data_IF_061967624643
#
_entry.id   IF_061967624643
#
_cell.length_a   1.000
_cell.length_b   1.000
_cell.length_c   1.000
_cell.angle_alpha   90.00
_cell.angle_beta   90.00
_cell.angle_gamma   90.00
#
_symmetry.space_group_name_H-M   'P 1'
#
loop_
_entity.id
_entity.type
_entity.pdbx_description
1 polymer ?
#
# COMPACT_ATOMS: atom_id res chain seq x y z
N UNK A 1 -25.56 -20.10 -35.66
CA UNK A 1 -26.55 -19.37 -36.53
C UNK A 1 -25.86 -17.71 -36.34
N UNK A 2 -25.12 -17.47 -38.31
CA UNK A 2 -24.99 -16.66 -37.91
C UNK A 2 -26.03 -15.21 -38.10
N UNK A 3 -25.42 -14.15 -37.31
CA UNK A 3 -26.37 -13.05 -37.49
C UNK A 3 -26.45 -12.05 -38.63
N UNK A 4 -28.17 -12.44 -38.73
CA UNK A 4 -28.58 -12.00 -40.03
C UNK A 4 -28.16 -10.27 -40.05
N UNK A 5 -27.34 -9.68 -40.65
CA UNK A 5 -26.93 -8.08 -41.33
C UNK A 5 -27.97 -7.09 -40.93
N UNK A 6 -27.97 -6.35 -40.21
CA UNK A 6 -28.97 -5.16 -39.97
C UNK A 6 -28.79 -4.50 -40.96
N UNK A 7 -30.20 -4.18 -41.83
CA UNK A 7 -30.31 -3.12 -42.75
C UNK A 7 -29.81 -2.01 -42.25
N UNK A 8 -29.10 -1.07 -42.94
CA UNK A 8 -28.39 0.00 -43.02
C UNK A 8 -29.23 1.26 -42.48
N UNK A 9 -29.64 2.15 -42.06
CA UNK A 9 -30.04 3.06 -41.78
C UNK A 9 -30.43 3.90 -42.80
N UNK A 10 -29.37 4.03 -43.97
CA UNK A 10 -30.10 4.57 -44.90
C UNK A 10 -30.93 3.75 -45.78
N UNK A 11 -31.02 2.70 -46.09
CA UNK A 11 -31.77 1.96 -46.56
C UNK A 11 -33.22 1.67 -45.96
N UNK A 12 -33.06 1.98 -44.33
CA UNK A 12 -34.17 1.54 -43.59
C UNK A 12 -35.01 3.53 -44.11
N UNK A 13 -34.42 4.13 -44.03
CA UNK A 13 -34.84 5.87 -44.37
C UNK A 13 -35.58 5.23 -45.72
N UNK A 14 -34.77 5.14 -47.07
CA UNK A 14 -35.61 5.23 -48.13
C UNK A 14 -36.61 4.06 -48.54
N UNK A 15 -36.79 2.96 -47.28
CA UNK A 15 -37.97 2.56 -46.75
C UNK A 15 -39.14 3.34 -46.62
N UNK A 16 -39.06 3.96 -45.57
CA UNK A 16 -39.77 4.82 -45.27
C UNK A 16 -40.58 5.87 -46.20
N UNK A 17 -39.63 6.60 -46.72
CA UNK A 17 -39.84 7.67 -47.94
C UNK A 17 -40.51 7.17 -49.02
N UNK A 18 -40.36 5.99 -49.50
CA UNK A 18 -41.05 5.48 -50.59
C UNK A 18 -42.35 4.55 -50.03
N UNK A 19 -42.66 4.40 -48.57
CA UNK A 19 -43.86 4.15 -47.86
C UNK A 19 -44.59 5.80 -47.87
N UNK A 20 -44.35 6.86 -47.56
CA UNK A 20 -45.28 7.97 -47.06
C UNK A 20 -45.61 8.64 -48.84
N UNK A 21 -44.87 7.66 -50.01
CA UNK A 21 -44.95 7.87 -51.66
C UNK A 21 -46.29 7.15 -51.57
N UNK A 22 -46.71 6.45 -50.76
CA UNK A 22 -47.98 5.63 -51.19
C UNK A 22 -47.21 4.16 -52.15
N UNK A 23 -46.62 4.32 -51.70
CA UNK A 23 -45.99 2.76 -52.73
C UNK A 23 -46.03 1.72 -51.40
N UNK A 24 -46.70 0.40 -52.38
CA UNK A 24 -47.36 -0.71 -51.47
C UNK A 24 -46.29 -1.29 -51.07
N UNK A 25 -45.80 -2.39 -50.06
CA UNK A 25 -44.89 -3.63 -49.22
C UNK A 25 -44.49 -4.33 -50.67
N UNK A 26 -45.28 -4.64 -51.30
CA UNK A 26 -44.79 -5.42 -52.68
C UNK A 26 -44.16 -5.06 -53.22
N UNK A 27 -44.42 -3.56 -53.79
CA UNK A 27 -43.64 -2.94 -54.84
C UNK A 27 -41.98 -2.51 -53.86
N UNK A 28 -42.19 -2.13 -52.76
CA UNK A 28 -40.89 -1.83 -52.15
C UNK A 28 -40.29 -2.50 -51.97
N UNK A 29 -40.89 -4.27 -51.69
CA UNK A 29 -39.59 -5.30 -51.13
C UNK A 29 -38.69 -5.31 -52.65
N UNK A 30 -39.77 -5.33 -53.89
CA UNK A 30 -39.06 -5.90 -55.01
C UNK A 30 -38.55 -4.84 -55.74
N UNK A 31 -38.30 -3.47 -55.44
CA UNK A 31 -37.56 -2.22 -55.96
C UNK A 31 -36.13 -2.84 -54.75
N UNK A 32 -35.95 -2.87 -53.63
CA UNK A 32 -35.19 -3.12 -52.54
C UNK A 32 -34.42 -4.01 -52.17
N UNK A 33 -35.07 -5.10 -52.66
CA UNK A 33 -34.55 -6.66 -52.33
C UNK A 33 -34.56 -6.97 -51.00
N UNK A 34 -35.89 -6.54 -50.21
CA UNK A 34 -35.84 -6.52 -48.47
C UNK A 34 -37.02 -7.41 -48.39
N UNK A 35 -36.97 -8.15 -47.79
CA UNK A 35 -38.19 -8.81 -47.35
C UNK A 35 -39.29 -8.44 -46.74
N UNK A 36 -40.63 -8.61 -47.28
CA UNK A 36 -41.72 -7.90 -46.64
C UNK A 36 -42.16 -7.40 -45.47
N UNK A 37 -41.63 -8.58 -44.34
CA UNK A 37 -42.03 -8.90 -43.03
C UNK A 37 -40.69 -7.25 -42.39
N UNK A 38 -39.76 -7.44 -42.70
CA UNK A 38 -38.95 -6.68 -42.62
C UNK A 38 -38.84 -4.77 -42.73
N UNK A 39 -39.59 -4.54 -43.87
CA UNK A 39 -40.17 -3.65 -44.56
C UNK A 39 -41.30 -3.34 -43.39
N UNK A 40 -42.15 -4.03 -43.21
CA UNK A 40 -43.52 -4.01 -41.96
C UNK A 40 -43.01 -3.45 -41.13
N UNK A 41 -42.39 -4.12 -40.65
CA UNK A 41 -41.72 -4.33 -39.26
C UNK A 41 -40.99 -2.41 -38.73
N UNK A 42 -39.99 -2.35 -40.32
CA UNK A 42 -39.29 -0.70 -40.00
C UNK A 42 -40.05 0.05 -40.24
N UNK A 43 -41.60 0.25 -40.96
CA UNK A 43 -42.92 1.04 -40.55
C UNK A 43 -43.30 1.27 -39.71
N UNK A 44 -43.69 -0.18 -38.99
CA UNK A 44 -44.11 -0.25 -37.78
C UNK A 44 -43.14 0.97 -36.61
N UNK A 45 -42.11 0.44 -36.88
CA UNK A 45 -41.19 1.07 -35.46
C UNK A 45 -41.16 2.72 -35.94
N UNK A 46 -40.89 3.28 -37.29
CA UNK A 46 -40.95 4.70 -37.72
C UNK A 46 -42.13 4.80 -37.28
N UNK A 47 -43.89 4.29 -36.77
CA UNK A 47 -45.07 5.27 -37.07
C UNK A 47 -44.71 5.23 -35.22
N UNK A 48 -44.24 4.30 -34.71
CA UNK A 48 -44.66 4.49 -33.14
C UNK A 48 -43.48 5.00 -32.50
N UNK A 49 -42.29 5.86 -33.24
CA UNK A 49 -40.54 6.50 -32.29
C UNK A 49 -40.32 7.19 -33.35
N UNK A 50 -41.30 7.95 -34.71
CA UNK A 50 -40.50 8.78 -35.54
C UNK A 50 -39.05 8.71 -35.88
N UNK A 51 -38.58 7.59 -35.70
CA UNK A 51 -36.84 7.03 -35.92
C UNK A 51 -36.78 6.04 -36.57
N UNK A 52 -35.84 6.11 -37.47
CA UNK A 52 -34.93 4.84 -38.05
C UNK A 52 -34.17 4.62 -37.54
N UNK A 53 -33.39 4.81 -36.56
CA UNK A 53 -32.31 4.72 -35.93
C UNK A 53 -32.61 3.45 -34.70
N UNK A 54 -31.71 2.06 -35.10
CA UNK A 54 -31.76 1.37 -34.16
C UNK A 54 -31.40 1.75 -32.57
N UNK A 55 -33.29 1.65 -31.81
CA UNK A 55 -32.82 2.22 -30.56
C UNK A 55 -32.72 0.88 -29.64
N UNK A 56 -31.86 1.42 -28.88
CA UNK A 56 -31.14 0.42 -28.14
C UNK A 56 -31.80 -0.76 -27.29
N UNK A 57 -31.55 -1.86 -27.16
CA UNK A 57 -32.68 -3.17 -26.54
C UNK A 57 -32.52 -2.43 -24.86
N UNK A 58 -33.23 -3.01 -24.59
CA UNK A 58 -33.17 -3.73 -23.17
C UNK A 58 -32.63 -3.89 -22.27
N UNK A 59 -31.56 -4.56 -22.81
CA UNK A 59 -30.78 -5.79 -22.51
C UNK A 59 -31.59 -6.78 -21.50
N UNK A 60 -30.35 -7.41 -20.67
CA UNK A 60 -30.69 -8.34 -19.36
C UNK A 60 -31.37 -7.40 -18.25
N UNK A 61 -32.44 -7.84 -17.64
CA UNK A 61 -32.89 -7.28 -16.48
C UNK A 61 -32.05 -6.94 -15.21
N UNK A 62 -31.70 -5.98 -14.77
CA UNK A 62 -30.58 -5.67 -13.64
C UNK A 62 -31.03 -6.32 -12.21
N UNK A 63 -30.40 -7.40 -12.11
CA UNK A 63 -30.35 -7.87 -10.53
C UNK A 63 -30.50 -7.32 -9.83
N UNK A 64 -29.63 -6.59 -9.29
CA UNK A 64 -29.18 -5.42 -8.07
C UNK A 64 -29.77 -4.14 -8.18
N UNK A 65 -30.79 -3.55 -7.47
CA UNK A 65 -31.69 -2.70 -7.68
C UNK A 65 -30.89 -1.57 -7.08
N UNK A 66 -30.85 -0.59 -7.74
CA UNK A 66 -30.06 0.95 -6.47
C UNK A 66 -30.06 1.11 -5.25
N UNK A 67 -31.60 0.41 -4.55
CA UNK A 67 -31.55 0.58 -3.24
C UNK A 67 -30.76 -0.18 -2.78
N UNK A 68 -30.62 -1.37 -3.35
CA UNK A 68 -29.71 -2.67 -2.84
C UNK A 68 -27.87 -2.47 -3.05
N UNK A 69 -28.14 -1.59 -3.78
CA UNK A 69 -26.42 -1.08 -3.99
C UNK A 69 -26.09 -0.45 -2.84
N UNK A 70 -26.78 0.85 -3.10
CA UNK A 70 -26.78 1.78 -1.82
C UNK A 70 -26.82 1.37 -0.77
N UNK A 71 -27.91 0.07 -0.19
CA UNK A 71 -27.16 -0.83 0.85
C UNK A 71 -26.09 -1.41 1.38
N UNK A 72 -25.80 -1.76 0.36
CA UNK A 72 -24.42 -2.65 0.11
C UNK A 72 -23.34 -1.88 0.61
N UNK A 73 -22.89 -0.22 -0.11
CA UNK A 73 -22.06 0.58 -0.42
C UNK A 73 -22.27 0.97 1.54
N UNK A 74 -23.18 1.52 1.71
CA UNK A 74 -23.36 1.92 3.26
C UNK A 74 -23.24 0.82 4.31
N UNK A 75 -23.31 -0.23 4.49
CA UNK A 75 -22.67 -1.59 5.12
C UNK A 75 -21.12 -1.76 5.14
N UNK A 76 -20.72 -1.55 3.72
CA UNK A 76 -18.89 -1.53 3.67
C UNK A 76 -18.35 -0.46 4.71
N UNK A 77 -19.05 1.08 4.52
CA UNK A 77 -18.77 1.97 5.18
C UNK A 77 -18.62 1.70 6.66
N UNK A 78 -19.90 1.31 7.13
CA UNK A 78 -19.86 1.02 8.37
C UNK A 78 -18.98 -0.47 9.11
N UNK A 79 -18.74 -1.30 8.48
CA UNK A 79 -18.30 -2.64 8.34
C UNK A 79 -17.50 -3.15 7.47
N UNK A 80 -15.67 -2.36 6.94
CA UNK A 80 -15.15 -2.90 6.03
C UNK A 80 -14.57 -4.23 5.90
N UNK A 81 -15.10 -5.03 6.85
CA UNK A 81 -14.38 -6.80 7.80
C UNK A 81 -15.37 -7.34 6.45
N UNK A 82 -16.57 -7.06 6.08
CA UNK A 82 -17.47 -7.63 6.21
C UNK A 82 -17.31 -8.72 4.19
N UNK A 83 -17.68 -9.71 4.57
CA UNK A 83 -17.14 -10.70 3.06
C UNK A 83 -18.38 -10.58 1.67
N UNK A 84 -17.90 -11.13 0.73
CA UNK A 84 -18.82 -11.24 -0.16
C UNK A 84 -19.82 -12.03 -0.17
N UNK A 85 -19.26 -13.20 0.89
CA UNK A 85 -20.49 -14.13 1.12
C UNK A 85 -21.64 -13.94 2.04
N UNK A 86 -21.13 -13.14 3.03
CA UNK A 86 -22.08 -12.30 4.08
C UNK A 86 -23.07 -11.04 3.46
N UNK A 87 -22.17 -10.40 2.36
CA UNK A 87 -23.27 -9.88 1.45
C UNK A 87 -24.42 -10.75 0.43
N UNK A 88 -24.01 -11.57 0.42
CA UNK A 88 -24.79 -12.85 -0.55
C UNK A 88 -25.69 -13.17 0.48
N UNK A 89 -25.55 -13.36 1.65
CA UNK A 89 -26.76 -13.89 2.85
C UNK A 89 -27.57 -12.83 3.18
N UNK A 90 -26.90 -11.43 3.22
CA UNK A 90 -28.01 -10.16 3.44
C UNK A 90 -28.57 -9.92 2.70
N UNK A 91 -28.52 -9.95 1.28
CA UNK A 91 -29.24 -9.80 0.38
C UNK A 91 -31.01 -11.33 0.01
N UNK A 92 -29.76 -12.64 0.49
CA UNK A 92 -30.76 -12.89 0.23
C UNK A 92 -32.01 -13.22 1.08
N UNK A 93 -31.88 -12.95 2.12
CA UNK A 93 -33.07 -12.52 3.35
C UNK A 93 -33.72 -11.00 2.88
N UNK A 94 -33.53 -10.20 1.91
CA UNK A 94 -34.37 -9.68 1.34
C UNK A 94 -34.70 -9.72 -0.38
N UNK A 95 -34.48 -11.51 -0.83
CA UNK A 95 -35.43 -11.97 -1.44
C UNK A 95 -34.22 -11.40 -2.94
N UNK A 96 -33.15 -11.27 -2.72
CA UNK A 96 -32.21 -10.70 -3.96
C UNK A 96 -31.20 -11.92 -4.03
N UNK A 97 -31.48 -12.72 -4.83
CA UNK A 97 -30.40 -13.60 -5.10
C UNK A 97 -29.42 -13.14 -6.01
N UNK A 98 -27.51 -12.65 -6.06
CA UNK A 98 -27.09 -12.46 -6.37
C UNK A 98 -25.49 -13.37 -6.21
N UNK A 99 -24.88 -13.63 -7.20
CA UNK A 99 -23.73 -14.45 -7.23
C UNK A 99 -22.39 -13.27 -6.24
N UNK A 100 -21.45 -13.80 -5.10
CA UNK A 100 -20.33 -13.46 -4.83
C UNK A 100 -19.60 -12.47 -6.03
N UNK A 101 -19.64 -12.86 -7.67
CA UNK A 101 -18.55 -12.31 -8.49
C UNK A 101 -19.27 -11.47 -8.68
N UNK A 102 -20.46 -11.05 -9.03
CA UNK A 102 -21.57 -9.69 -9.17
C UNK A 102 -21.28 -8.62 -7.90
N UNK A 103 -20.89 -9.46 -6.63
CA UNK A 103 -21.17 -8.27 -5.71
C UNK A 103 -20.23 -7.25 -5.39
N UNK A 104 -18.79 -8.76 -5.91
CA UNK A 104 -17.24 -7.67 -6.03
C UNK A 104 -16.88 -7.10 -7.81
N UNK A 105 -17.92 -7.34 -8.42
CA UNK A 105 -17.59 -6.55 -9.13
C UNK A 105 -18.52 -5.10 -9.53
N UNK A 106 -19.39 -4.99 -8.81
CA UNK A 106 -20.54 -4.05 -8.08
C UNK A 106 -19.71 -3.20 -7.01
N UNK A 107 -19.02 -3.74 -5.71
CA UNK A 107 -18.44 -3.08 -4.93
C UNK A 107 -17.25 -2.21 -6.08
N UNK A 108 -16.31 -3.20 -6.80
CA UNK A 108 -14.83 -3.14 -7.88
C UNK A 108 -15.85 -1.27 -9.21
N UNK A 109 -16.93 -1.44 -9.26
CA UNK A 109 -17.71 -0.05 -10.14
C UNK A 109 -17.39 0.99 -9.39
N UNK A 110 -17.82 0.73 -7.74
CA UNK A 110 -18.17 2.06 -7.20
C UNK A 110 -17.02 2.23 -6.43
N UNK A 111 -15.83 1.89 -7.11
CA UNK A 111 -13.95 2.13 -6.01
C UNK A 111 -13.72 1.65 -4.95
N UNK A 112 -14.32 0.83 -4.64
CA UNK A 112 -14.01 -0.57 -3.73
C UNK A 112 -13.92 -1.34 -3.74
N UNK A 113 -12.37 -1.34 -3.27
CA UNK A 113 -11.89 -2.59 -4.09
C UNK A 113 -11.50 -3.43 -2.67
N UNK A 114 -11.11 -4.94 -2.61
CA UNK A 114 -11.06 -5.69 -1.78
C UNK A 114 -9.15 -5.25 -1.81
N UNK A 115 -8.80 -4.88 -0.10
CA UNK A 115 -7.11 -4.48 0.22
C UNK A 115 -7.12 -5.43 1.32
N UNK A 116 -5.83 -5.98 1.24
CA UNK A 116 -5.51 -6.65 2.25
C UNK A 116 -4.91 -5.47 3.92
N UNK A 117 -5.31 -5.63 4.79
CA UNK A 117 -5.31 -4.83 6.15
C UNK A 117 -3.81 -4.53 6.19
N UNK A 118 -3.02 -3.12 6.38
CA UNK A 118 -1.68 -3.04 7.14
C UNK A 118 -1.92 -3.57 8.49
N UNK A 119 -0.73 -4.43 8.81
CA UNK A 119 -0.28 -4.83 10.43
C UNK A 119 0.18 -3.62 10.61
N UNK A 120 -0.52 -3.52 11.79
CA UNK A 120 -0.14 -2.37 12.74
C UNK A 120 0.20 -2.80 14.18
N UNK A 121 1.06 -2.53 14.69
CA UNK A 121 1.00 -2.74 15.99
C UNK A 121 -0.37 -1.99 17.21
N UNK A 122 -0.91 -3.58 17.55
CA UNK A 122 -2.00 -2.78 18.59
C UNK A 122 -1.28 -1.84 19.86
N UNK A 123 -1.81 -0.43 19.44
CA UNK A 123 -0.66 0.34 20.65
C UNK A 123 -1.80 0.62 21.95
N UNK A 124 -1.44 0.24 22.98
CA UNK A 124 -2.37 0.20 24.57
C UNK A 124 -2.54 1.93 24.30
N UNK A 125 -3.47 2.21 25.49
CA UNK A 125 -3.80 3.49 25.83
C UNK A 125 -2.57 4.15 26.77
N UNK A 126 -1.72 3.62 27.21
CA UNK A 126 -0.61 4.01 27.83
C UNK A 126 0.33 4.33 27.10
N UNK A 127 0.60 3.93 25.59
CA UNK A 127 1.22 4.39 25.02
C UNK A 127 1.06 5.21 23.31
N UNK A 128 -0.62 5.32 24.10
CA UNK A 128 -0.76 6.31 22.69
C UNK A 128 -0.84 7.88 23.26
N UNK A 129 -1.52 8.15 24.59
CA UNK A 129 -1.16 9.08 25.29
C UNK A 129 0.38 10.20 25.55
N UNK A 130 1.37 9.64 25.78
CA UNK A 130 2.81 9.38 25.11
C UNK A 130 2.96 9.98 23.92
N UNK A 131 2.77 9.01 23.20
CA UNK A 131 2.97 9.65 21.43
C UNK A 131 2.11 10.84 20.98
N UNK A 132 0.77 11.29 21.51
CA UNK A 132 0.23 12.09 21.50
C UNK A 132 0.38 13.64 21.96
N UNK A 133 1.25 13.11 23.15
CA UNK A 133 1.84 14.40 23.92
C UNK A 133 3.25 14.69 22.95
N UNK A 134 3.85 13.96 22.93
CA UNK A 134 4.87 14.24 21.98
C UNK A 134 4.72 14.52 20.50
N UNK A 135 3.97 14.27 19.96
CA UNK A 135 3.57 14.64 18.38
C UNK A 135 2.70 16.20 18.81
N UNK A 136 1.96 16.72 19.58
CA UNK A 136 1.77 17.99 20.12
C UNK A 136 2.55 18.94 20.69
N UNK A 137 3.71 18.25 21.45
CA UNK A 137 4.78 19.52 21.98
C UNK A 137 5.72 19.46 21.16
N UNK A 138 5.97 18.85 19.86
CA UNK A 138 6.93 18.81 18.74
C UNK A 138 6.61 19.30 17.70
N UNK A 139 5.50 19.62 17.13
CA UNK A 139 4.66 20.24 15.95
C UNK A 139 5.27 21.50 15.91
N UNK A 140 5.22 21.99 16.17
CA UNK A 140 5.95 23.40 16.02
C UNK A 140 7.30 24.04 16.31
N UNK A 141 8.09 23.26 16.57
CA UNK A 141 9.17 23.13 16.67
C UNK A 141 10.09 22.91 15.54
N UNK A 142 11.46 24.23 15.33
CA UNK A 142 11.79 24.31 14.37
C UNK A 142 12.80 23.73 12.96
N UNK A 143 12.20 23.26 12.01
CA UNK A 143 13.20 22.11 11.20
C UNK A 143 14.70 22.34 11.31
N UNK A 144 15.62 23.38 11.85
CA UNK A 144 16.73 23.45 12.17
C UNK A 144 16.86 22.09 13.50
N UNK A 145 15.92 22.30 14.29
CA UNK A 145 16.15 20.98 15.93
C UNK A 145 16.58 19.60 14.92
N UNK A 146 15.32 19.65 14.37
CA UNK A 146 15.39 18.13 13.59
C UNK A 146 16.56 17.82 13.44
N UNK A 147 17.07 18.68 12.29
CA UNK A 147 18.38 18.39 11.08
C UNK A 147 19.72 18.32 12.83
N UNK A 148 19.34 18.73 13.72
CA UNK A 148 20.91 18.34 14.29
C UNK A 148 20.40 17.22 15.50
N UNK A 149 19.85 16.32 14.96
CA UNK A 149 19.51 14.89 15.68
C UNK A 149 20.04 13.99 15.35
N UNK A 150 20.70 12.86 15.81
CA UNK A 150 21.51 12.04 15.83
C UNK A 150 20.44 10.42 15.56
N UNK A 151 19.61 10.28 14.97
CA UNK A 151 18.63 9.29 14.77
C UNK A 151 19.37 8.07 14.86
N UNK A 152 19.25 6.79 15.69
CA UNK A 152 19.73 5.98 16.16
C UNK A 152 18.66 4.48 16.30
N UNK A 153 19.15 3.37 15.64
CA UNK A 153 18.14 1.96 15.88
C UNK A 153 19.00 0.79 15.63
N UNK A 154 18.20 -0.21 16.22
CA UNK A 154 18.78 -1.66 15.65
C UNK A 154 18.00 -2.56 14.85
N UNK A 155 18.26 -2.85 13.88
CA UNK A 155 17.36 -3.70 12.68
C UNK A 155 17.99 -5.03 12.75
N UNK A 156 17.26 -6.23 12.69
CA UNK A 156 17.40 -7.64 12.64
C UNK A 156 17.40 -7.81 10.37
N UNK A 157 18.43 -8.01 10.15
CA UNK A 157 18.34 -8.56 8.32
C UNK A 157 18.26 -9.86 8.33
N UNK A 158 17.56 -10.35 7.73
CA UNK A 158 17.52 -12.28 7.71
C UNK A 158 18.18 -12.15 6.22
N UNK A 159 18.69 -13.30 6.29
CA UNK A 159 19.26 -13.51 4.40
C UNK A 159 18.46 -13.46 3.69
N UNK A 160 17.60 -14.50 3.81
CA UNK A 160 16.50 -14.92 2.91
C UNK A 160 15.35 -14.22 3.75
N UNK A 161 15.22 -13.20 3.54
CA UNK A 161 14.23 -12.35 3.96
C UNK A 161 12.33 -12.85 3.54
N UNK A 162 11.42 -12.32 4.77
CA UNK A 162 10.45 -12.72 3.49
C UNK A 162 9.54 -11.85 2.88
N UNK A 163 10.39 -10.77 2.35
CA UNK A 163 9.70 -9.58 1.65
C UNK A 163 10.03 -9.78 0.28
N UNK A 164 10.51 -10.73 -0.66
CA UNK A 164 10.62 -10.67 -1.42
C UNK A 164 9.32 -11.89 -1.75
N UNK A 165 8.61 -11.11 -2.19
CA UNK A 165 7.79 -12.26 -3.25
C UNK A 165 7.86 -12.25 -4.52
N UNK A 166 8.59 -13.46 -5.22
CA UNK A 166 8.89 -13.52 -6.22
C UNK A 166 7.97 -13.89 -7.17
N UNK A 167 7.15 -13.22 -8.18
CA UNK A 167 5.65 -13.51 -9.32
C UNK A 167 6.30 -13.92 -10.14
N UNK A 168 6.08 -15.41 -10.10
CA UNK A 168 6.18 -16.19 -11.64
C UNK A 168 5.39 -16.29 -12.92
N UNK A 169 5.80 -15.94 -13.57
CA UNK A 169 4.54 -16.05 -14.98
C UNK A 169 4.11 -17.40 -15.22
N UNK A 170 2.99 -17.72 -15.28
CA UNK A 170 2.36 -18.94 -15.18
C UNK A 170 1.36 -19.14 -16.18
N UNK A 171 1.07 -19.97 -17.16
CA UNK A 171 0.35 -20.41 -18.18
C UNK A 171 -1.20 -20.82 -17.05
N UNK A 172 -2.36 -20.59 -17.37
CA UNK A 172 -3.41 -20.92 -16.42
C UNK A 172 -3.96 -22.34 -16.21
N UNK A 173 -3.03 -22.93 -17.51
CA UNK A 173 -3.17 -24.83 -16.94
C UNK A 173 -2.33 -25.59 -16.11
N UNK A 174 -1.23 -25.27 -15.52
CA UNK A 174 -0.15 -25.76 -14.99
C UNK A 174 0.18 -25.79 -13.69
N UNK A 175 -0.96 -26.57 -13.29
CA UNK A 175 -1.19 -27.02 -12.07
C UNK A 175 0.05 -27.65 -11.22
N UNK A 176 1.10 -28.50 -11.71
CA UNK A 176 2.46 -29.25 -11.42
C UNK A 176 3.52 -28.10 -11.67
N UNK A 177 3.85 -28.34 -10.47
CA UNK A 177 5.92 -27.57 -10.43
C UNK A 177 6.64 -28.63 -10.85
N UNK A 178 6.89 -28.81 -11.84
CA UNK A 178 8.14 -29.20 -12.76
C UNK A 178 9.34 -28.69 -12.98
N UNK A 179 9.68 -27.11 -12.79
CA UNK A 179 10.68 -26.68 -13.23
C UNK A 179 11.04 -25.82 -11.36
N UNK A 180 11.78 -26.46 -10.64
CA UNK A 180 12.82 -26.00 -9.33
C UNK A 180 11.34 -24.57 -8.68
N UNK A 181 10.79 -25.64 -7.59
CA UNK A 181 10.79 -24.98 -6.03
C UNK A 181 11.19 -24.21 -5.82
N UNK A 182 10.96 -22.71 -5.54
CA UNK A 182 11.84 -21.61 -4.60
C UNK A 182 12.48 -22.51 -2.80
N UNK A 183 13.55 -22.76 -3.35
CA UNK A 183 14.01 -23.58 -1.31
C UNK A 183 13.64 -22.54 -0.59
N UNK A 184 12.56 -22.84 0.26
CA UNK A 184 12.32 -22.63 1.18
C UNK A 184 13.17 -22.66 2.50
N UNK A 185 14.01 -21.71 3.12
CA UNK A 185 14.81 -22.31 4.04
C UNK A 185 14.50 -22.13 5.15
N UNK A 186 14.18 -22.68 6.30
CA UNK A 186 13.68 -22.97 7.96
C UNK A 186 14.67 -21.59 8.61
N UNK A 187 13.87 -21.02 8.94
CA UNK A 187 14.30 -19.66 10.17
C UNK A 187 14.99 -18.43 9.09
N UNK A 188 14.47 -18.28 7.55
CA UNK A 188 15.67 -17.53 6.86
C UNK A 188 16.88 -17.82 6.37
N UNK A 189 17.55 -18.85 7.20
CA UNK A 189 18.90 -19.18 6.44
C UNK A 189 20.11 -18.06 7.17
N UNK A 190 19.56 -17.94 8.03
CA UNK A 190 20.30 -16.93 9.70
C UNK A 190 20.30 -15.28 9.18
N UNK A 191 20.18 -14.60 10.16
CA UNK A 191 20.10 -13.35 10.11
C UNK A 191 21.33 -12.46 10.69
N UNK A 192 21.66 -11.54 10.53
CA UNK A 192 22.58 -10.31 11.13
C UNK A 192 21.86 -9.40 11.93
N UNK A 193 22.29 -8.64 13.30
CA UNK A 193 21.59 -7.70 13.90
C UNK A 193 22.89 -6.35 13.72
N UNK A 194 22.03 -5.23 13.13
CA UNK A 194 23.17 -4.25 13.25
C UNK A 194 22.28 -2.68 13.80
N UNK A 195 23.52 -2.34 14.58
CA UNK A 195 23.10 -1.16 14.79
C UNK A 195 23.69 0.13 14.01
N UNK A 196 22.18 1.34 13.52
CA UNK A 196 23.11 2.20 12.45
C UNK A 196 22.56 3.73 13.12
N UNK A 197 23.36 4.87 12.36
CA UNK A 197 22.52 6.28 12.62
C UNK A 197 22.41 7.06 11.54
N UNK A 198 21.83 8.12 11.64
CA UNK A 198 21.99 8.79 10.65
C UNK A 198 21.55 10.77 11.12
N UNK A 199 21.72 11.20 10.02
CA UNK A 199 21.03 12.87 10.90
C UNK A 199 21.04 13.64 9.18
N UNK A 200 20.36 14.48 9.47
CA UNK A 200 20.20 15.07 8.06
C UNK A 200 20.97 15.55 6.59
N UNK A 201 21.98 15.36 7.33
CA UNK A 201 23.60 15.67 6.53
C UNK A 201 23.78 14.50 5.97
N UNK A 202 23.24 12.92 6.58
CA UNK A 202 23.62 11.94 5.69
C UNK A 202 23.46 10.71 6.83
N UNK A 203 24.13 9.64 5.92
CA UNK A 203 24.16 8.36 6.70
C UNK A 203 25.48 8.81 8.03
N UNK A 204 25.13 7.82 8.77
CA UNK A 204 26.48 8.01 10.00
C UNK A 204 26.82 6.72 10.27
N UNK A 205 27.12 5.72 11.26
CA UNK A 205 27.68 4.66 10.94
C UNK A 205 27.11 3.33 10.85
N UNK A 206 27.00 2.53 10.60
CA UNK A 206 26.62 1.20 10.67
C UNK A 206 27.33 0.38 11.19
N UNK A 207 27.13 -0.84 12.49
CA UNK A 207 27.59 -2.11 12.69
C UNK A 207 27.23 -2.95 13.21
N UNK A 208 27.72 -4.48 12.82
CA UNK A 208 27.14 -5.25 12.66
C UNK A 208 27.45 -6.06 14.11
N UNK A 209 26.50 -6.50 14.76
CA UNK A 209 26.32 -6.42 15.96
C UNK A 209 26.55 -8.27 16.34
N UNK A 210 27.34 -9.09 16.99
CA UNK A 210 27.60 -10.53 16.68
C UNK A 210 27.16 -10.33 18.51
N UNK A 211 26.03 -11.68 18.70
CA UNK A 211 25.63 -12.13 19.59
C UNK A 211 24.10 -11.23 20.40
N UNK A 212 23.99 -11.42 21.55
CA UNK A 212 22.69 -10.92 21.75
C UNK A 212 23.18 -9.28 22.79
N UNK A 213 22.20 -8.07 22.28
CA UNK A 213 22.57 -7.16 22.71
C UNK A 213 21.84 -6.89 24.25
N UNK A 214 23.09 -6.51 25.13
CA UNK A 214 23.04 -6.22 26.30
C UNK A 214 23.13 -4.39 26.65
N UNK A 215 22.86 -4.51 27.79
CA UNK A 215 23.49 -2.90 28.11
C UNK A 215 25.19 -2.35 28.56
N UNK A 216 25.76 -3.62 28.42
CA UNK A 216 27.40 -3.58 28.17
C UNK A 216 27.59 -3.48 27.32
N UNK A 217 27.10 -4.30 25.98
CA UNK A 217 27.38 -4.40 24.54
C UNK A 217 27.09 -2.97 23.69
N UNK A 218 25.65 -2.71 24.74
CA UNK A 218 25.13 -1.53 23.57
C UNK A 218 25.61 0.27 24.06
N UNK A 219 26.38 -0.39 25.14
CA UNK A 219 27.49 0.73 26.07
C UNK A 219 28.64 1.17 24.98
N UNK A 220 29.38 -0.14 24.46
CA UNK A 220 30.55 0.09 23.53
C UNK A 220 30.05 0.04 22.51
N UNK A 221 29.25 -0.35 21.97
CA UNK A 221 28.02 0.46 20.54
C UNK A 221 28.65 1.87 20.34
N UNK A 222 28.38 2.48 21.84
CA UNK A 222 27.43 3.86 21.42
C UNK A 222 28.95 4.54 21.61
N UNK A 223 29.82 3.96 22.70
CA UNK A 223 31.47 4.59 22.90
C UNK A 223 32.00 4.92 21.66
N UNK A 224 32.56 3.71 21.19
CA UNK A 224 32.99 3.57 19.30
C UNK A 224 32.29 4.71 18.38
N UNK A 225 30.76 4.45 18.39
CA UNK A 225 30.10 5.14 17.13
C UNK A 225 29.20 6.43 17.24
N UNK A 226 29.09 6.79 18.12
CA UNK A 226 28.47 7.61 18.19
C UNK A 226 29.08 9.04 18.19
N UNK A 227 29.75 9.39 19.25
CA UNK A 227 31.08 10.63 18.76
C UNK A 227 31.38 10.38 17.30
N UNK A 228 32.44 9.19 16.56
CA UNK A 228 32.86 9.29 15.05
C UNK A 228 31.35 9.97 14.59
N UNK A 229 30.24 9.49 14.71
CA UNK A 229 29.33 9.58 13.51
C UNK A 229 28.99 11.31 13.54
N UNK A 230 28.79 11.57 15.10
CA UNK A 230 28.88 13.34 15.10
C UNK A 230 29.53 14.26 14.59
N UNK A 231 31.01 13.89 14.37
CA UNK A 231 31.93 14.72 14.04
C UNK A 231 32.03 14.39 12.21
N UNK A 232 31.42 13.06 11.77
CA UNK A 232 31.25 13.28 10.35
C UNK A 232 30.40 13.85 9.72
N UNK A 233 28.93 13.49 10.14
CA UNK A 233 27.98 14.24 10.45
C UNK A 233 27.51 15.58 10.82
N UNK A 234 28.87 16.10 10.98
CA UNK A 234 28.72 17.98 11.42
C UNK A 234 27.88 18.54 12.37
N UNK A 235 27.40 17.49 13.18
CA UNK A 235 26.56 18.09 14.12
C UNK A 235 26.92 19.51 14.57
N UNK A 236 25.92 19.84 15.23
CA UNK A 236 26.29 21.72 16.17
C UNK A 236 26.00 21.36 17.11
N UNK A 237 26.73 22.13 18.08
CA UNK A 237 27.02 22.25 19.56
C UNK A 237 25.25 22.31 20.05
N UNK A 238 25.69 20.99 20.77
CA UNK A 238 23.71 20.55 21.45
C UNK A 238 22.99 19.98 20.53
N UNK A 239 23.42 19.09 19.60
CA UNK A 239 22.93 17.86 19.02
C UNK A 239 22.17 16.95 20.28
N UNK A 240 21.22 16.28 19.75
CA UNK A 240 20.60 15.15 20.23
C UNK A 240 20.50 13.71 20.02
N UNK A 241 20.75 12.78 20.79
CA UNK A 241 19.96 11.32 20.31
C UNK A 241 19.15 11.06 20.76
N UNK A 242 18.21 10.29 19.11
CA UNK A 242 16.94 9.69 19.67
C UNK A 242 17.45 8.13 19.72
N UNK A 243 16.68 7.53 20.66
CA UNK A 243 16.86 6.03 20.80
C UNK A 243 15.42 5.39 21.19
N UNK A 244 15.75 4.28 21.29
CA UNK A 244 14.33 3.68 21.67
C UNK A 244 14.02 3.30 23.18
N UNK A 245 13.06 3.06 23.46
CA UNK A 245 12.89 2.50 25.29
C UNK A 245 12.91 1.17 25.58
N UNK A 246 14.08 1.08 24.81
CA UNK A 246 14.16 -0.92 25.06
C UNK A 246 15.13 -1.15 26.71
N UNK A 247 14.81 -1.75 27.09
CA UNK A 247 15.36 -2.39 28.36
C UNK A 247 17.22 -2.36 28.48
N UNK A 248 17.82 -2.60 27.39
CA UNK A 248 19.03 -2.25 27.13
C UNK A 248 19.47 -0.75 27.37
N UNK A 249 18.77 0.27 26.80
CA UNK A 249 18.72 1.62 26.64
C UNK A 249 18.77 2.07 28.19
N UNK A 250 17.46 2.02 28.42
CA UNK A 250 17.12 2.46 29.80
C UNK A 250 17.66 1.88 31.00
N UNK A 251 18.54 0.96 31.04
CA UNK A 251 18.94 0.46 32.39
C UNK A 251 19.81 1.82 33.15
N UNK A 252 19.60 1.49 34.47
CA UNK A 252 20.26 2.41 35.34
C UNK A 252 21.89 2.20 34.66
N UNK A 253 22.70 1.53 34.20
CA UNK A 253 24.11 1.63 34.21
C UNK A 253 24.38 2.59 32.73
N UNK A 254 23.10 2.42 31.56
CA UNK A 254 23.46 3.09 30.37
C UNK A 254 23.10 4.46 30.35
N UNK A 255 22.40 5.17 31.91
CA UNK A 255 21.60 6.43 31.76
C UNK A 255 23.08 6.91 32.64
N UNK A 256 23.76 6.73 33.37
CA UNK A 256 24.73 6.97 34.55
C UNK A 256 25.93 6.97 33.31
N UNK A 257 26.20 6.25 32.35
CA UNK A 257 27.39 6.23 31.05
C UNK A 257 26.94 7.24 30.22
N UNK A 258 25.49 7.43 29.89
CA UNK A 258 25.34 9.20 28.96
C UNK A 258 25.50 9.95 29.19
N UNK A 259 25.04 10.24 30.79
CA UNK A 259 24.96 11.11 31.62
C UNK A 259 26.60 11.97 31.64
N UNK A 260 27.82 10.64 31.99
CA UNK A 260 29.00 10.89 32.11
C UNK A 260 29.48 11.07 31.12
N UNK A 261 28.56 10.96 29.59
CA UNK A 261 29.29 10.96 28.10
C UNK A 261 28.73 12.72 27.69
N UNK A 262 27.97 13.00 28.89
CA UNK A 262 27.32 14.42 28.30
C UNK A 262 26.78 14.05 26.99
N UNK A 263 25.61 12.95 26.49
CA UNK A 263 25.08 12.56 25.60
C UNK A 263 23.45 13.03 26.67
N UNK A 264 22.96 13.81 25.56
CA UNK A 264 21.54 14.22 25.68
C UNK A 264 20.73 13.47 24.91
N UNK A 265 19.11 12.78 25.48
CA UNK A 265 18.63 12.34 24.60
C UNK A 265 17.16 13.04 24.28
N UNK A 266 16.67 12.81 23.43
CA UNK A 266 15.24 12.56 23.29
C UNK A 266 14.36 12.29 23.54
N UNK A 267 13.22 12.66 24.23
CA UNK A 267 12.20 11.97 25.22
C UNK A 267 11.65 11.02 24.03
N UNK A 268 11.19 10.14 24.35
CA UNK A 268 11.10 9.37 23.05
C UNK A 268 10.00 8.68 23.23
N UNK A 269 8.58 8.66 22.85
CA UNK A 269 7.45 7.83 23.03
C UNK A 269 7.68 6.02 22.46
N UNK A 270 7.30 5.11 23.92
CA UNK A 270 7.59 3.89 23.49
C UNK A 270 6.59 3.70 22.53
N UNK A 271 7.40 2.38 21.85
CA UNK A 271 6.59 1.72 20.85
C UNK A 271 5.95 2.55 19.93
N UNK A 272 6.78 3.53 19.33
CA UNK A 272 6.80 4.66 18.04
C UNK A 272 8.01 4.68 16.73
N UNK A 273 8.21 2.87 16.21
CA UNK A 273 8.74 2.69 15.26
C UNK A 273 8.56 3.96 13.71
N UNK A 274 7.07 4.07 13.93
CA UNK A 274 6.48 4.72 12.98
C UNK A 274 6.97 6.40 12.90
N UNK A 275 7.42 6.45 13.98
CA UNK A 275 8.05 7.97 14.25
C UNK A 275 9.47 7.95 14.04
N UNK A 276 10.07 6.71 14.17
CA UNK A 276 11.41 6.60 13.48
C UNK A 276 11.80 6.87 12.28
N UNK A 277 12.74 8.02 11.83
CA UNK A 277 12.99 8.06 10.52
C UNK A 277 13.60 7.02 10.05
N UNK A 278 14.49 6.61 10.64
CA UNK A 278 15.61 5.39 10.34
C UNK A 278 14.78 4.24 9.82
N UNK A 279 13.88 3.69 10.02
CA UNK A 279 13.12 2.93 9.87
C UNK A 279 12.78 2.68 8.14
N UNK A 280 12.86 3.92 7.77
CA UNK A 280 12.86 3.77 6.20
C UNK A 280 13.92 3.53 5.41
N UNK A 281 15.20 4.10 6.37
CA UNK A 281 16.42 3.13 5.70
C UNK A 281 16.56 2.10 5.77
N UNK A 282 16.24 1.99 6.75
CA UNK A 282 16.15 0.21 6.89
C UNK A 282 15.30 -0.55 5.67
N UNK A 283 14.33 0.04 5.80
CA UNK A 283 13.47 -0.77 4.55
C UNK A 283 14.14 0.08 3.33
N UNK A 284 14.87 0.44 2.60
CA UNK A 284 15.58 0.70 1.81
C UNK A 284 16.74 0.11 1.36
N UNK A 285 17.94 0.09 2.69
CA UNK A 285 18.75 -1.09 3.15
C UNK A 285 18.29 -2.46 2.80
N UNK A 286 17.38 -2.97 3.63
CA UNK A 286 16.91 -4.34 3.19
C UNK A 286 16.61 -4.99 1.34
N UNK A 287 15.60 -4.04 0.78
CA UNK A 287 15.37 -3.48 -0.22
C UNK A 287 16.59 -3.32 -0.94
N UNK A 288 17.49 -2.81 -1.24
CA UNK A 288 18.95 -2.91 -1.76
C UNK A 288 19.45 -3.97 -1.63
N UNK A 289 19.73 -4.67 -0.39
CA UNK A 289 20.52 -5.76 -0.29
C UNK A 289 19.92 -7.31 -0.65
N UNK A 290 18.82 -7.35 -0.59
CA UNK A 290 17.91 -8.28 -1.40
C UNK A 290 17.90 -8.16 -2.92
N UNK A 291 18.17 -7.10 -3.36
CA UNK A 291 17.99 -7.35 -5.11
C UNK A 291 19.52 -7.72 -5.47
N UNK A 292 20.54 -7.82 -4.17
CA UNK A 292 21.28 -8.71 -4.73
C UNK A 292 22.06 -9.81 -4.46
N UNK A 293 20.69 -10.56 -3.31
CA UNK A 293 20.33 -11.78 -3.16
C UNK A 293 21.65 -12.52 -2.65
N UNK A 294 22.21 -12.06 -1.32
CA UNK A 294 23.23 -12.56 -0.64
C UNK A 294 22.98 -14.08 -0.57
N UNK A 295 24.38 -14.96 -0.67
CA UNK A 295 24.21 -16.44 -0.42
C UNK A 295 24.61 -16.85 0.97
N UNK A 296 25.64 -15.98 1.73
CA UNK A 296 26.02 -16.59 3.19
C UNK A 296 25.92 -15.11 4.50
N UNK A 297 25.99 -15.04 5.20
CA UNK A 297 26.01 -14.42 6.17
C UNK A 297 26.99 -13.14 5.96
N UNK A 298 28.55 -13.79 5.59
CA UNK A 298 29.44 -12.82 5.04
C UNK A 298 29.38 -12.19 3.80
N UNK A 299 28.57 -12.50 3.04
CA UNK A 299 28.31 -12.02 1.99
C UNK A 299 26.60 -10.96 2.30
N UNK A 300 26.37 -11.01 3.42
CA UNK A 300 24.86 -10.27 3.99
C UNK A 300 25.47 -9.26 4.34
N UNK A 301 26.90 -9.23 5.47
CA UNK A 301 27.64 -8.44 6.09
C UNK A 301 28.08 -7.60 4.97
N UNK A 302 28.79 -7.61 4.72
CA UNK A 302 29.26 -7.17 3.23
C UNK A 302 28.54 -5.90 2.49
N UNK A 303 27.73 -6.56 2.01
CA UNK A 303 26.39 -6.22 1.41
C UNK A 303 25.76 -4.76 2.21
N UNK A 304 25.61 -5.18 3.50
CA UNK A 304 24.75 -4.10 4.56
C UNK A 304 26.12 -2.98 4.25
N UNK A 305 27.65 -2.67 4.97
CA UNK A 305 27.97 -1.75 4.89
C UNK A 305 28.05 -1.11 3.08
N UNK A 306 28.10 -2.00 2.13
CA UNK A 306 28.27 -1.37 0.93
C UNK A 306 27.19 -0.31 0.35
N UNK A 307 26.06 -1.20 0.93
CA UNK A 307 24.45 -0.35 0.62
C UNK A 307 24.35 0.84 1.48
N UNK A 308 24.67 0.53 2.91
CA UNK A 308 24.63 1.96 3.44
C UNK A 308 25.78 3.06 3.62
N UNK A 309 26.44 3.04 3.21
CA UNK A 309 27.06 3.98 2.03
C UNK A 309 27.13 4.87 0.80
N UNK A 310 26.11 3.81 0.71
CA UNK A 310 25.41 4.64 -0.51
C UNK A 310 24.04 5.26 -0.90
N UNK A 311 23.84 5.09 0.43
CA UNK A 311 22.77 6.71 1.14
C UNK A 311 22.69 7.86 0.86
N UNK A 312 22.03 8.74 -0.21
CA UNK A 312 22.42 9.82 -0.41
C UNK A 312 22.15 10.91 1.04
N UNK A 313 23.27 11.82 1.00
CA UNK A 313 22.54 13.10 1.79
C UNK A 313 21.13 13.47 1.98
N UNK A 314 20.59 13.81 -0.04
CA UNK A 314 19.15 13.90 0.13
C UNK A 314 18.31 13.03 0.52
N UNK A 315 18.42 11.71 0.60
CA UNK A 315 17.39 11.08 0.72
C UNK A 315 17.30 11.10 2.76
N UNK A 316 18.21 11.33 2.92
CA UNK A 316 18.36 11.59 4.58
C UNK A 316 17.86 13.06 4.91
N UNK A 317 18.12 14.42 3.95
CA UNK A 317 17.52 15.47 4.56
C UNK A 317 15.83 15.26 4.12
N UNK A 318 15.67 14.34 2.63
CA UNK A 318 14.04 14.48 2.46
C UNK A 318 13.50 13.86 3.56
N UNK A 319 13.91 12.82 4.08
CA UNK A 319 13.06 12.10 5.65
C UNK A 319 13.31 13.31 6.92
N UNK A 320 14.16 14.07 6.94
CA UNK A 320 14.07 14.76 8.34
C UNK A 320 12.85 16.17 7.97
N UNK A 321 13.28 16.53 6.71
CA UNK A 321 12.18 17.61 6.28
C UNK A 321 10.42 17.46 6.37
N UNK A 322 10.01 16.20 5.77
CA UNK A 322 8.82 15.31 6.05
C UNK A 322 8.01 15.04 7.32
N UNK A 323 9.51 15.01 8.61
CA UNK A 323 9.18 14.55 9.91
C UNK A 323 7.48 15.30 10.08
N UNK A 324 7.62 16.60 10.12
CA UNK A 324 6.23 17.25 10.31
C UNK A 324 5.12 16.52 10.01
N UNK A 325 5.26 16.02 8.93
CA UNK A 325 4.37 15.35 9.05
C UNK A 325 4.00 14.25 9.37
N UNK A 326 4.48 13.48 9.84
CA UNK A 326 4.83 12.22 10.48
C UNK A 326 3.98 12.68 12.02
N UNK A 327 4.61 13.68 12.69
CA UNK A 327 3.80 14.65 13.60
C UNK A 327 1.95 14.60 13.62
N UNK A 328 2.23 15.52 12.18
CA UNK A 328 0.23 15.79 11.81
C UNK A 328 -0.41 14.69 11.93
N UNK A 329 0.13 13.62 11.11
CA UNK A 329 -0.51 11.80 11.22
C UNK A 329 -0.78 11.46 12.41
N UNK A 330 0.05 11.92 13.52
CA UNK A 330 -0.01 11.13 14.65
C UNK A 330 -1.65 11.84 15.66
N UNK A 331 -0.76 12.97 15.47
CA UNK A 331 -2.24 14.19 15.78
C UNK A 331 -3.59 13.71 15.17
N UNK A 332 -3.95 13.67 14.34
CA UNK A 332 -4.80 13.33 13.25
C UNK A 332 -5.50 11.58 13.69
N UNK A 333 -4.36 10.54 13.87
CA UNK A 333 -4.62 9.37 14.34
C UNK A 333 -4.78 9.25 15.69
N UNK A 334 -5.12 10.54 17.03
CA UNK A 334 -5.10 10.59 18.28
C UNK A 334 -3.91 9.98 18.54
N UNK A 335 -2.45 9.77 18.41
CA UNK A 335 -1.57 9.10 19.53
C UNK A 335 -1.91 7.58 18.15
N UNK A 336 -2.54 7.08 17.47
CA UNK A 336 -2.78 5.78 16.86
C UNK A 336 -1.44 5.70 16.17
N UNK A 337 -1.46 4.79 15.31
CA UNK A 337 -0.41 4.45 14.17
C UNK A 337 -0.50 5.19 13.18
N UNK A 338 0.61 5.94 12.66
CA UNK A 338 0.52 6.05 11.14
C UNK A 338 0.77 5.31 10.10
N UNK A 339 0.25 6.05 8.95
CA UNK A 339 0.43 5.75 7.45
C UNK A 339 1.45 5.18 7.11
N UNK A 340 2.93 5.12 7.96
CA UNK A 340 4.03 4.99 7.31
C UNK A 340 4.45 3.46 8.09
#
# INVERSE_FOLDING_TARGET
MPRRKELSEELRSRIVDLHKAGKGYKSISKSLDVHVSTLRQTVCKWRKFSTVATLPRRGRPVKMTARAQRRMLNEVKKNPRVSAKDFQKSLAHANIFIDTSRIRKTLNKNGVHGRTPRRKPLLSKRNITPRLKFATEHLDVPQHYWQNILWTDETKIELFGKNTQYYVWRKKRYSTPTSKPHPTVKHGGGSIMVWGCFAASGPGRIVVIDGKINSRVYQDILQENVRPSVCQLKLRRGWVMQQENDPEHTSNSTKEWLQQNKIRLLEWPSQSPDLNPIEMLWHDLRRAIHTRHPKNIATLKQFCEEEWSKITPDRCAGLICNYRKSLVEVIAAKGGSTSY
#
